data_IF_572286862550
#
_entry.id   IF_572286862550
#
_cell.length_a   1.000
_cell.length_b   1.000
_cell.length_c   1.000
_cell.angle_alpha   90.00
_cell.angle_beta   90.00
_cell.angle_gamma   90.00
#
_symmetry.space_group_name_H-M   'P 1'
#
loop_
_entity.id
_entity.type
_entity.pdbx_description
1 polymer ?
#
# COMPACT_ATOMS: atom_id res chain seq x y z
N UNK A 1 -3.78 -5.88 9.50
CA UNK A 1 -4.71 -5.17 9.19
C UNK A 1 -5.00 -3.73 10.86
N UNK A 2 -3.96 -4.25 11.79
CA UNK A 2 -3.33 -2.79 12.27
C UNK A 2 -4.63 -2.35 13.39
N UNK A 3 -5.69 -3.54 14.01
CA UNK A 3 -6.87 -2.89 14.29
C UNK A 3 -6.93 -2.13 15.65
N UNK A 4 -7.56 -1.37 16.26
CA UNK A 4 -7.23 -1.13 17.35
C UNK A 4 -8.01 -2.00 18.37
N UNK A 5 -7.90 -2.02 19.63
CA UNK A 5 -8.33 -3.51 20.56
C UNK A 5 -10.30 -3.84 20.62
N UNK A 6 -10.95 -2.28 20.36
CA UNK A 6 -12.16 -2.29 20.41
C UNK A 6 -12.93 -3.25 19.09
N UNK A 7 -11.90 -3.09 17.52
CA UNK A 7 -12.32 -3.66 16.67
C UNK A 7 -12.16 -4.97 16.48
N UNK A 8 -10.60 -5.21 17.17
CA UNK A 8 -10.80 -6.65 17.35
C UNK A 8 -11.36 -7.77 18.34
N UNK A 9 -11.40 -7.25 19.36
CA UNK A 9 -13.29 -8.01 20.53
C UNK A 9 -13.93 -8.15 19.50
N UNK A 10 -14.61 -6.79 19.26
CA UNK A 10 -15.51 -7.21 17.67
C UNK A 10 -15.77 -8.26 16.42
N UNK A 11 -14.51 -8.55 16.02
CA UNK A 11 -14.35 -9.73 15.18
C UNK A 11 -13.49 -10.77 15.58
N UNK A 12 -13.35 -10.65 17.00
CA UNK A 12 -13.10 -11.85 17.62
C UNK A 12 -14.86 -12.27 17.90
N UNK A 13 -15.85 -11.53 18.18
CA UNK A 13 -17.32 -12.51 18.10
C UNK A 13 -17.73 -13.11 17.10
N UNK A 14 -17.25 -13.00 15.89
CA UNK A 14 -17.71 -13.19 14.62
C UNK A 14 -17.95 -14.85 14.79
N UNK A 15 -19.15 -15.96 14.25
CA UNK A 15 -18.72 -17.14 14.02
C UNK A 15 -17.68 -17.46 13.20
N UNK A 16 -17.48 -18.92 13.00
CA UNK A 16 -16.87 -19.71 12.20
C UNK A 16 -16.43 -19.32 10.77
N UNK A 17 -17.45 -19.66 10.57
CA UNK A 17 -18.15 -19.12 8.67
C UNK A 17 -17.51 -17.38 8.35
N UNK A 18 -17.83 -16.68 8.87
CA UNK A 18 -17.37 -15.16 8.82
C UNK A 18 -15.76 -15.02 9.39
N UNK A 19 -15.54 -15.64 10.08
CA UNK A 19 -14.00 -15.70 9.93
C UNK A 19 -13.09 -16.71 9.52
N UNK A 20 -13.39 -17.44 8.09
CA UNK A 20 -12.94 -18.85 7.08
C UNK A 20 -13.23 -17.97 6.12
N UNK A 21 -14.20 -16.94 5.68
CA UNK A 21 -14.32 -15.78 4.86
C UNK A 21 -13.26 -14.95 5.01
N UNK A 22 -13.09 -14.33 5.70
CA UNK A 22 -12.24 -13.25 6.21
C UNK A 22 -11.07 -14.06 5.63
N UNK A 23 -10.45 -14.80 6.20
CA UNK A 23 -9.13 -16.15 5.93
C UNK A 23 -8.99 -15.72 4.54
N UNK A 24 -9.75 -16.42 3.96
CA UNK A 24 -10.02 -16.94 1.75
C UNK A 24 -9.95 -15.61 1.53
N UNK A 25 -10.22 -14.35 1.81
CA UNK A 25 -10.09 -13.08 1.22
C UNK A 25 -8.75 -12.80 1.74
N UNK A 26 -7.87 -13.05 2.78
CA UNK A 26 -6.73 -12.29 2.78
C UNK A 26 -5.44 -13.39 1.94
N UNK A 27 -6.15 -14.09 1.82
CA UNK A 27 -4.92 -15.28 1.06
C UNK A 27 -5.07 -14.50 -0.48
N UNK A 28 -7.01 -14.11 -1.17
CA UNK A 28 -6.67 -13.88 -2.46
C UNK A 28 -6.23 -12.58 -2.50
N UNK A 29 -5.56 -12.13 -1.61
CA UNK A 29 -5.14 -10.11 -1.65
C UNK A 29 -3.63 -10.25 -2.30
N UNK A 30 -3.33 -9.84 -3.03
CA UNK A 30 -2.03 -9.14 -3.69
C UNK A 30 -1.67 -8.10 -3.56
N UNK A 31 -0.82 -7.77 -3.15
CA UNK A 31 -0.04 -6.02 -2.76
C UNK A 31 0.46 -6.08 -4.40
N UNK A 32 0.11 -4.92 -4.60
CA UNK A 32 0.46 -4.52 -6.37
C UNK A 32 2.05 -4.20 -6.31
N UNK A 33 2.51 -3.50 -5.90
CA UNK A 33 4.22 -3.65 -6.01
C UNK A 33 4.85 -3.82 -4.47
N UNK A 34 5.66 -4.64 -4.48
CA UNK A 34 7.09 -4.65 -3.38
C UNK A 34 7.07 -2.73 -2.79
N UNK A 35 7.83 -3.17 -1.17
CA UNK A 35 8.30 -1.85 -1.13
C UNK A 35 9.56 -0.86 -1.77
N UNK A 36 10.51 -2.18 -2.06
CA UNK A 36 11.53 -1.86 -3.18
C UNK A 36 11.03 -0.94 -4.35
N UNK A 37 10.22 -0.97 -5.17
CA UNK A 37 9.94 -0.92 -6.50
C UNK A 37 9.50 1.06 -5.77
N UNK A 38 8.93 1.21 -4.97
CA UNK A 38 8.51 2.69 -4.57
C UNK A 38 9.85 3.50 -4.16
N UNK A 39 11.07 2.70 -3.19
CA UNK A 39 11.92 3.35 -3.10
C UNK A 39 13.19 3.39 -4.26
N UNK A 40 13.07 2.51 -5.17
CA UNK A 40 14.04 2.54 -6.56
C UNK A 40 13.53 3.94 -7.07
N UNK A 41 12.32 4.55 -7.89
CA UNK A 41 11.53 5.00 -7.88
C UNK A 41 11.75 6.49 -7.14
N UNK A 42 11.95 6.92 -6.29
CA UNK A 42 12.10 7.52 -5.53
C UNK A 42 13.73 8.30 -5.20
N UNK A 43 14.49 7.16 -5.01
CA UNK A 43 16.04 7.08 -5.54
C UNK A 43 16.05 7.79 -6.69
N UNK A 44 15.77 7.49 -8.12
CA UNK A 44 15.74 7.51 -9.37
C UNK A 44 15.23 8.74 -9.72
N UNK A 45 13.94 9.97 -8.57
CA UNK A 45 13.77 10.88 -9.18
C UNK A 45 14.76 11.97 -8.56
N UNK A 46 15.33 11.77 -6.81
CA UNK A 46 16.34 12.60 -6.74
C UNK A 46 17.72 12.94 -7.39
N UNK A 47 18.26 11.80 -8.12
CA UNK A 47 19.31 11.26 -8.81
C UNK A 47 19.79 12.50 -10.31
N UNK A 48 18.66 12.15 -10.95
CA UNK A 48 18.54 13.15 -11.91
C UNK A 48 17.49 14.65 -12.32
N UNK A 49 18.98 14.91 -11.42
CA UNK A 49 19.25 16.56 -11.40
C UNK A 49 18.81 17.60 -12.60
N UNK A 50 18.16 18.44 -12.80
CA UNK A 50 17.66 19.57 -13.54
C UNK A 50 17.42 19.36 -15.37
N UNK A 51 16.66 18.40 -15.98
CA UNK A 51 16.64 19.10 -17.58
C UNK A 51 15.21 18.39 -18.05
N UNK A 52 14.85 19.63 -18.88
CA UNK A 52 13.57 19.99 -19.96
C UNK A 52 12.75 19.05 -19.80
N UNK A 53 12.31 18.22 -19.20
CA UNK A 53 10.78 17.36 -19.35
C UNK A 53 10.27 17.25 -17.83
N UNK A 54 9.99 18.53 -17.42
CA UNK A 54 9.77 19.01 -15.90
C UNK A 54 8.20 18.23 -15.76
N UNK A 55 7.53 18.59 -16.71
CA UNK A 55 5.66 18.47 -16.32
C UNK A 55 5.26 17.30 -16.28
N UNK A 56 5.87 16.09 -17.60
CA UNK A 56 5.96 14.46 -17.16
C UNK A 56 6.60 13.77 -15.85
N UNK A 57 7.32 14.64 -15.50
CA UNK A 57 8.21 13.79 -14.43
C UNK A 57 7.45 14.21 -12.69
N UNK A 58 6.69 15.62 -12.83
CA UNK A 58 5.85 15.59 -11.81
C UNK A 58 4.71 15.03 -11.80
N UNK A 59 3.96 14.71 -13.20
CA UNK A 59 2.80 13.75 -13.04
C UNK A 59 3.23 12.48 -12.27
N UNK A 60 4.21 12.14 -13.02
CA UNK A 60 4.90 10.42 -12.36
C UNK A 60 5.32 10.04 -11.30
N UNK A 61 6.11 11.30 -10.59
CA UNK A 61 6.53 11.20 -9.31
C UNK A 61 5.17 11.50 -8.04
N UNK A 62 4.19 12.70 -8.42
CA UNK A 62 2.99 12.61 -7.58
C UNK A 62 1.93 11.44 -7.85
N UNK A 63 2.14 10.65 -8.81
CA UNK A 63 0.94 8.96 -8.80
C UNK A 63 2.08 8.30 -7.84
N UNK A 64 3.12 8.25 -8.12
CA UNK A 64 4.28 7.07 -7.06
C UNK A 64 4.11 7.27 -6.08
N UNK A 65 4.03 8.98 -5.24
CA UNK A 65 4.42 9.03 -3.82
C UNK A 65 2.22 8.49 -3.63
N UNK A 66 1.61 8.90 -4.70
CA UNK A 66 -0.46 8.71 -4.11
C UNK A 66 -0.02 7.12 -3.75
N UNK A 67 0.59 6.17 -4.95
CA UNK A 67 0.45 4.58 -4.79
C UNK A 67 1.17 4.11 -3.72
N UNK A 68 2.29 4.95 -3.32
CA UNK A 68 2.88 4.77 -2.03
C UNK A 68 2.28 5.08 -0.76
N UNK A 69 1.48 6.36 -0.69
CA UNK A 69 0.65 6.63 0.42
C UNK A 69 -0.19 5.61 0.62
N UNK A 70 -0.92 4.86 -0.19
CA UNK A 70 -1.90 3.96 -0.36
C UNK A 70 -1.45 2.85 0.17
N UNK A 71 -0.20 2.22 -0.65
CA UNK A 71 0.47 1.16 0.32
C UNK A 71 1.16 0.75 1.53
N UNK A 72 1.29 1.81 1.78
CA UNK A 72 1.54 2.49 3.15
C UNK A 72 0.13 2.18 4.44
N UNK A 73 -0.53 3.10 3.67
CA UNK A 73 -1.73 3.03 4.71
C UNK A 73 -2.65 1.50 4.69
N UNK A 74 -2.72 1.12 3.95
CA UNK A 74 -3.58 -0.14 3.50
C UNK A 74 -3.26 -1.65 3.48
N UNK A 75 -2.35 -1.78 2.82
CA UNK A 75 -1.23 -3.04 3.01
C UNK A 75 -1.41 -3.69 4.19
N UNK A 76 -0.74 -4.92 4.65
CA UNK A 76 -0.26 -5.49 5.72
C UNK A 76 0.65 -4.57 6.29
N UNK A 77 0.76 -4.96 7.75
CA UNK A 77 1.62 -4.15 8.88
C UNK A 77 2.25 -5.43 9.12
#
# INVERSE_FOLDING_TARGET
MNLPPDKVKLLGQYDNEKKWELVCDQERFQVKNPPSAYIQKLKSSLEQGGGRKLKRRVQESTQVLRELEISLRTNHI
#
